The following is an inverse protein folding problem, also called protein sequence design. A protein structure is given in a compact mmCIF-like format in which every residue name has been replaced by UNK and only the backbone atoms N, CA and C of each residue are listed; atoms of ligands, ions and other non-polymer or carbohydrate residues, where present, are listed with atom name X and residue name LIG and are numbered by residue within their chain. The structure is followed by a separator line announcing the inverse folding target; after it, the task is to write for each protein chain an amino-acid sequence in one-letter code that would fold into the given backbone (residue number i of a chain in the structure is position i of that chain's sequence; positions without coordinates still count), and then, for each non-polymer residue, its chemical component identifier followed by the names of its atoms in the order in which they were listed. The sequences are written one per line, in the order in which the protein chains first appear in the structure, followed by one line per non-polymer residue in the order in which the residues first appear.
data_IF_183225942113
#
_entry.id   IF_183225942113
#
_cell.length_a   1.000
_cell.length_b   1.000
_cell.length_c   1.000
_cell.angle_alpha   90.00
_cell.angle_beta   90.00
_cell.angle_gamma   90.00
#
_symmetry.space_group_name_H-M   'P 1'
#
loop_
_entity.id
_entity.type
_entity.pdbx_description
1 polymer ?
#
# COMPACT_ATOMS: atom_id res chain seq x y z
N UNK A 1 -4.77 -13.98 23.84
CA UNK A 1 -3.64 -14.57 23.25
C UNK A 1 -3.49 -13.57 21.87
N UNK A 2 -4.17 -14.16 20.49
CA UNK A 2 -4.08 -12.94 19.02
C UNK A 2 -3.97 -11.77 19.40
N UNK A 3 -4.44 -11.21 20.12
CA UNK A 3 -4.69 -9.54 20.89
C UNK A 3 -3.28 -9.29 21.25
N UNK A 4 -3.16 -9.95 21.98
CA UNK A 4 -1.70 -9.34 22.92
C UNK A 4 -0.56 -9.54 21.48
N UNK A 5 -0.59 -10.98 21.10
CA UNK A 5 0.70 -11.06 19.81
C UNK A 5 0.25 -9.86 18.89
N UNK A 6 -1.05 -9.25 18.31
CA UNK A 6 -1.30 -7.82 17.98
C UNK A 6 -0.73 -6.45 18.42
N UNK A 7 -0.85 -6.69 19.70
CA UNK A 7 0.02 -5.73 20.81
C UNK A 7 1.53 -5.51 20.86
N UNK A 8 1.84 -6.66 20.81
CA UNK A 8 3.50 -6.97 20.56
C UNK A 8 3.86 -6.59 19.15
N UNK A 9 3.64 -6.62 18.28
CA UNK A 9 3.67 -6.38 17.00
C UNK A 9 2.97 -4.80 16.72
N UNK A 10 2.59 -4.27 17.35
CA UNK A 10 2.34 -3.03 17.27
C UNK A 10 3.72 -2.00 17.79
N UNK A 11 3.55 -2.23 19.31
CA UNK A 11 5.21 -2.43 20.37
C UNK A 11 6.45 -2.46 19.26
N UNK A 12 6.35 -3.41 18.96
CA UNK A 12 7.73 -3.47 17.72
C UNK A 12 7.43 -2.37 17.03
N UNK A 13 6.61 -2.33 15.89
CA UNK A 13 6.10 -1.15 14.83
C UNK A 13 6.59 0.52 15.48
N UNK A 14 6.09 0.53 17.07
CA UNK A 14 6.40 1.67 17.63
C UNK A 14 7.99 1.75 17.88
N UNK A 15 8.95 1.18 18.03
CA UNK A 15 10.29 1.12 17.52
C UNK A 15 11.26 2.04 16.85
N UNK A 16 10.24 1.72 15.70
CA UNK A 16 10.83 2.33 14.51
C UNK A 16 10.57 3.79 14.31
N UNK A 17 11.60 4.45 14.30
CA UNK A 17 11.74 5.79 13.61
C UNK A 17 10.29 6.56 12.56
N UNK A 18 10.33 7.79 13.03
CA UNK A 18 8.73 8.14 12.51
C UNK A 18 9.90 8.95 10.67
N UNK A 19 9.23 8.53 10.14
CA UNK A 19 10.23 8.95 8.43
C UNK A 19 9.64 8.73 7.75
N UNK A 20 9.50 9.51 6.76
CA UNK A 20 8.76 9.49 5.38
C UNK A 20 9.75 8.70 4.34
N UNK A 21 9.20 8.47 3.45
CA UNK A 21 10.08 7.27 2.65
C UNK A 21 9.71 7.85 1.34
N UNK A 22 8.63 8.80 0.69
CA UNK A 22 8.07 8.95 -0.46
C UNK A 22 7.68 10.31 -0.38
N UNK A 23 7.35 10.71 -1.59
CA UNK A 23 7.15 11.87 -1.88
C UNK A 23 5.12 12.00 -1.39
N UNK A 24 4.65 10.93 -2.04
CA UNK A 24 3.36 10.71 -1.45
C UNK A 24 2.69 11.17 -0.42
N UNK A 25 3.83 10.35 0.93
CA UNK A 25 3.84 10.61 2.05
C UNK A 25 4.40 12.12 2.96
N UNK A 26 5.23 12.82 2.31
CA UNK A 26 5.43 14.08 2.21
C UNK A 26 3.89 15.03 1.79
N UNK A 27 3.50 14.79 0.58
CA UNK A 27 2.43 15.83 -0.02
C UNK A 27 1.41 15.06 1.28
N UNK A 28 0.99 14.22 1.59
CA UNK A 28 0.29 13.74 2.69
C UNK A 28 0.23 14.60 3.86
N UNK A 29 1.78 14.50 4.50
CA UNK A 29 1.98 15.43 5.66
C UNK A 29 1.77 16.85 5.30
N UNK A 30 1.76 17.92 3.91
CA UNK A 30 1.55 18.72 3.92
C UNK A 30 0.10 19.11 3.65
N UNK A 31 -0.93 18.37 3.33
CA UNK A 31 -1.77 18.60 3.20
C UNK A 31 -3.15 18.20 4.67
N UNK A 32 -2.25 17.75 5.82
CA UNK A 32 -2.34 17.81 7.51
C UNK A 32 -2.13 19.53 7.77
N UNK A 33 -1.54 19.74 6.96
CA UNK A 33 -1.13 21.47 7.31
C UNK A 33 -2.31 22.30 6.91
N UNK A 34 -2.20 22.39 5.06
CA UNK A 34 -3.08 23.32 4.35
C UNK A 34 -3.56 21.75 3.22
N UNK A 35 -4.85 21.81 3.07
CA UNK A 35 -5.06 20.82 1.69
C UNK A 35 -4.91 21.78 0.70
N UNK A 36 -4.26 21.68 -0.64
CA UNK A 36 -4.64 22.00 -2.18
C UNK A 36 -4.06 20.69 -2.76
N UNK A 37 -5.14 20.71 -3.71
CA UNK A 37 -4.57 19.87 -4.37
C UNK A 37 -3.46 20.64 -5.68
N UNK A 38 -3.65 21.93 -6.09
CA UNK A 38 -2.82 22.62 -6.81
C UNK A 38 -1.61 22.43 -6.16
N UNK A 39 -1.27 22.85 -4.97
CA UNK A 39 -0.08 22.53 -4.25
C UNK A 39 0.44 21.33 -4.10
N UNK A 40 -0.06 20.46 -4.46
CA UNK A 40 0.50 19.22 -4.22
C UNK A 40 0.79 18.55 -2.59
N UNK A 41 -0.95 19.07 -2.10
CA UNK A 41 -0.98 18.94 -0.49
C UNK A 41 -2.08 18.24 -0.41
N UNK A 42 -2.38 16.71 -0.83
CA UNK A 42 -1.72 16.11 -1.59
C UNK A 42 -2.20 15.99 -2.80
N UNK A 43 -1.45 15.31 -3.62
CA UNK A 43 -1.72 15.52 -5.38
C UNK A 43 -2.93 15.34 -5.79
N UNK A 44 -3.42 15.16 -6.66
CA UNK A 44 -5.20 14.86 -6.96
C UNK A 44 -5.03 13.21 -6.95
N UNK A 45 -6.17 12.90 -6.18
CA UNK A 45 -7.82 13.12 -6.41
C UNK A 45 -7.60 14.16 -4.68
N UNK A 46 -6.49 13.90 -4.03
CA UNK A 46 -6.69 14.69 -2.48
C UNK A 46 -6.75 13.71 -1.72
N UNK A 47 -7.33 12.74 -1.38
CA UNK A 47 -7.59 11.76 -0.20
C UNK A 47 -8.53 12.59 0.74
N UNK A 48 -9.36 12.98 0.48
CA UNK A 48 -9.95 13.74 1.98
C UNK A 48 -10.44 13.18 3.21
N UNK A 49 -10.68 11.48 3.38
CA UNK A 49 -10.91 11.11 4.44
C UNK A 49 -9.43 10.96 5.30
N UNK A 50 -8.59 10.19 4.21
CA UNK A 50 -7.36 9.94 4.86
C UNK A 50 -6.53 11.44 5.60
N UNK A 51 -6.39 12.72 4.67
CA UNK A 51 -6.58 14.27 5.47
C UNK A 51 -7.20 14.13 6.49
N UNK A 52 -8.20 14.15 6.66
CA UNK A 52 -9.28 14.06 7.78
C UNK A 52 -8.48 13.48 9.38
N UNK A 53 -8.87 12.33 8.96
CA UNK A 53 -7.94 11.19 9.79
C UNK A 53 -7.10 11.84 10.43
N UNK A 54 -5.96 12.16 9.35
CA UNK A 54 -4.99 12.90 10.08
C UNK A 54 -4.32 14.00 10.70
N UNK A 55 -5.59 14.87 10.16
CA UNK A 55 -5.75 15.99 10.77
C UNK A 55 -6.16 15.54 11.97
N UNK A 56 -7.25 14.71 12.43
CA UNK A 56 -7.79 14.48 13.78
C UNK A 56 -6.43 14.20 14.52
N UNK A 57 -5.69 13.01 14.12
CA UNK A 57 -4.55 12.57 14.33
C UNK A 57 -3.74 13.28 15.24
N UNK A 58 -3.62 14.56 14.02
CA UNK A 58 -2.64 15.68 14.43
C UNK A 58 -2.89 16.70 15.62
N UNK A 59 -3.93 16.14 16.49
CA UNK A 59 -4.33 17.48 17.22
C UNK A 59 -4.23 16.91 18.70
N UNK A 60 -3.30 15.20 18.57
CA UNK A 60 -2.61 14.54 19.38
C UNK A 60 -0.88 14.25 19.57
N UNK A 61 -0.60 14.37 18.11
CA UNK A 61 0.93 14.60 18.04
C UNK A 61 1.32 15.85 17.20
N UNK A 62 2.56 16.11 17.70
CA UNK A 62 3.64 16.77 17.75
C UNK A 62 3.52 17.38 15.82
N UNK A 63 3.55 16.35 14.72
CA UNK A 63 4.23 16.68 13.97
C UNK A 63 3.32 15.77 12.78
N UNK A 64 3.10 16.73 12.07
CA UNK A 64 2.47 16.29 10.85
C UNK A 64 2.58 15.07 9.77
N UNK A 65 3.85 14.54 9.63
CA UNK A 65 4.70 13.50 9.62
C UNK A 65 4.36 12.74 10.28
N UNK A 66 4.14 12.75 11.77
CA UNK A 66 3.85 11.84 12.57
C UNK A 66 2.39 11.57 12.30
N UNK A 67 1.44 12.20 12.35
CA UNK A 67 0.16 12.22 12.13
C UNK A 67 -0.16 11.17 10.95
N UNK A 68 0.76 11.70 9.52
CA UNK A 68 0.21 10.78 8.40
C UNK A 68 0.72 9.27 8.71
N UNK A 69 1.88 9.01 9.21
CA UNK A 69 2.02 7.65 9.94
C UNK A 69 1.60 7.08 10.44
N UNK A 70 0.41 7.55 11.66
CA UNK A 70 -0.27 7.20 12.69
C UNK A 70 -1.35 7.00 11.60
N UNK A 71 -1.55 7.47 11.17
CA UNK A 71 -3.22 6.93 10.32
C UNK A 71 -2.75 5.86 9.57
N UNK A 72 -1.66 5.32 8.97
CA UNK A 72 -1.32 3.90 8.20
C UNK A 72 -0.94 3.45 8.72
N UNK A 73 -0.66 3.21 10.55
CA UNK A 73 -0.46 2.36 11.45
C UNK A 73 -1.47 1.58 11.57
N UNK A 74 -2.48 2.20 12.54
CA UNK A 74 -3.89 2.28 12.89
C UNK A 74 -4.67 1.53 12.05
N UNK A 75 -4.64 1.94 10.34
CA UNK A 75 -5.41 1.48 10.08
C UNK A 75 -4.79 -0.03 9.43
N UNK A 76 -3.50 -0.06 9.30
CA UNK A 76 -3.16 -1.51 8.99
C UNK A 76 -3.02 -2.17 10.13
N UNK A 77 -3.00 -2.01 11.30
CA UNK A 77 -3.40 -2.83 12.22
C UNK A 77 -4.74 -3.34 12.23
N UNK A 78 -5.52 -2.92 11.56
CA UNK A 78 -6.60 -3.87 11.53
C UNK A 78 -6.77 -4.68 10.30
N UNK A 79 -5.58 -5.03 9.30
CA UNK A 79 -5.90 -5.88 8.71
C UNK A 79 -5.75 -6.91 8.78
N UNK A 80 -5.26 -8.09 9.74
CA UNK A 80 -4.89 -8.74 10.47
C UNK A 80 -6.54 -9.54 10.95
N UNK A 81 -6.93 -9.18 11.76
CA UNK A 81 -8.41 -9.15 12.61
C UNK A 81 -9.68 -9.28 11.40
N UNK A 82 -9.36 -7.98 10.66
CA UNK A 82 -10.81 -7.79 9.34
C UNK A 82 -10.62 -9.68 8.91
N UNK A 83 -9.23 -9.31 7.82
CA UNK A 83 -9.17 -10.36 7.21
C UNK A 83 -9.23 -12.14 7.83
N UNK A 84 -9.13 -12.33 8.80
CA UNK A 84 -9.45 -13.51 9.87
C UNK A 84 -11.30 -13.58 10.12
N UNK A 85 -11.30 -12.45 10.61
CA UNK A 85 -12.90 -12.45 11.10
C UNK A 85 -13.70 -12.56 9.29
N UNK A 86 -13.12 -12.21 8.62
CA UNK A 86 -14.23 -12.17 6.98
C UNK A 86 -14.12 -13.57 6.41
N UNK A 87 -12.88 -14.41 6.64
CA UNK A 87 -12.26 -16.02 6.43
C UNK A 87 -13.73 -16.61 7.48
N UNK A 88 -13.12 -16.36 8.63
CA UNK A 88 -14.41 -17.11 9.64
C UNK A 88 -15.77 -16.90 8.58
N UNK A 89 -15.97 -15.86 8.72
CA UNK A 89 -17.29 -15.85 8.36
C UNK A 89 -18.34 -16.31 6.91
N UNK A 90 -16.40 -15.59 6.12
CA UNK A 90 -17.11 -16.53 4.78
C UNK A 90 -17.29 -18.03 4.76
N UNK A 91 -16.20 -18.81 5.11
CA UNK A 91 -15.72 -20.15 5.58
C UNK A 91 -16.86 -21.17 6.20
N UNK A 92 -17.60 -20.34 7.12
CA UNK A 92 -18.51 -20.67 8.23
C UNK A 92 -17.34 -21.61 9.56
N UNK A 93 -16.07 -20.96 9.33
CA UNK A 93 -15.12 -22.08 10.69
C UNK A 93 -14.36 -21.16 10.86
N UNK A 94 -14.45 -20.91 12.67
CA UNK A 94 -13.97 -20.34 13.70
C UNK A 94 -12.89 -20.57 13.40
N UNK A 95 -12.09 -21.86 13.43
CA UNK A 95 -10.73 -22.15 13.85
C UNK A 95 -9.59 -21.55 12.62
N UNK A 96 -10.75 -21.39 11.62
CA UNK A 96 -9.44 -20.17 10.64
C UNK A 96 -8.84 -19.22 11.63
N UNK A 97 -9.84 -18.80 12.10
CA UNK A 97 -9.20 -17.04 12.67
C UNK A 97 -7.85 -17.04 13.16
N UNK A 98 -7.09 -17.76 14.12
CA UNK A 98 -5.69 -17.84 14.24
C UNK A 98 -4.89 -18.30 12.98
N UNK A 99 -4.88 -18.82 12.17
CA UNK A 99 -3.72 -19.16 10.57
C UNK A 99 -3.83 -17.84 10.20
N UNK A 100 -5.10 -17.09 9.74
CA UNK A 100 -5.15 -15.99 9.39
C UNK A 100 -4.79 -15.02 9.87
N UNK A 101 -5.11 -14.64 10.78
CA UNK A 101 -4.28 -13.62 11.75
C UNK A 101 -3.04 -13.65 11.71
N UNK A 102 -2.18 -14.47 11.46
CA UNK A 102 -0.85 -14.68 11.93
C UNK A 102 -0.25 -14.88 10.87
N UNK A 103 -0.61 -15.15 9.72
CA UNK A 103 -0.09 -15.24 8.56
C UNK A 103 -0.21 -13.36 7.90
N UNK A 104 -1.52 -13.15 8.04
CA UNK A 104 -1.82 -11.18 7.81
C UNK A 104 -0.61 -10.87 8.82
N UNK A 105 -0.13 -11.56 9.72
CA UNK A 105 0.72 -10.38 10.34
C UNK A 105 2.41 -10.38 9.98
N UNK A 106 2.64 -11.51 9.60
CA UNK A 106 3.54 -12.38 9.04
C UNK A 106 3.99 -12.17 7.48
N UNK A 107 3.03 -11.05 6.67
CA UNK A 107 3.44 -11.05 5.47
C UNK A 107 4.71 -9.33 5.97
N UNK A 108 6.05 -9.75 5.24
CA UNK A 108 6.26 -8.16 4.75
C UNK A 108 5.60 -7.18 3.95
N UNK A 109 4.36 -7.39 3.27
CA UNK A 109 3.63 -6.05 3.25
C UNK A 109 3.02 -5.45 4.33
N UNK A 110 2.59 -5.50 5.17
CA UNK A 110 1.74 -5.74 6.51
C UNK A 110 2.40 -4.41 7.30
N UNK A 111 3.78 -4.74 7.71
CA UNK A 111 4.81 -3.82 8.34
C UNK A 111 5.30 -2.52 7.22
N UNK A 112 4.86 -2.59 6.10
CA UNK A 112 5.64 -1.71 5.18
C UNK A 112 4.27 -0.79 5.22
N UNK A 113 3.25 -1.29 5.17
CA UNK A 113 2.01 -0.66 4.78
C UNK A 113 2.08 0.29 6.29
N UNK A 114 2.00 -0.30 7.24
CA UNK A 114 2.08 0.48 8.60
C UNK A 114 2.91 1.26 8.91
N UNK A 115 4.15 1.23 8.18
CA UNK A 115 5.17 2.89 8.41
C UNK A 115 5.21 3.67 7.30
N UNK A 116 4.07 3.68 6.88
CA UNK A 116 4.59 4.08 5.06
C UNK A 116 3.99 5.39 4.75
N UNK A 117 3.15 5.80 6.12
CA UNK A 117 2.59 7.42 5.63
C UNK A 117 1.49 7.30 4.80
N UNK A 118 1.15 6.33 4.18
CA UNK A 118 0.44 5.97 2.83
C UNK A 118 -1.18 5.56 3.36
N UNK A 119 -2.12 6.01 2.20
CA UNK A 119 -3.57 5.67 2.72
C UNK A 119 -3.92 4.45 2.32
N UNK A 120 -3.07 3.32 1.82
CA UNK A 120 -3.34 2.14 1.49
C UNK A 120 -4.15 1.52 2.51
N UNK A 121 -3.25 1.04 4.09
CA UNK A 121 -3.60 0.77 4.96
C UNK A 121 -5.10 0.94 5.39
N UNK A 122 -5.24 1.92 5.86
CA UNK A 122 -6.58 2.64 5.96
C UNK A 122 -7.70 2.08 5.01
N UNK A 123 -7.54 2.45 4.12
CA UNK A 123 -8.47 2.26 2.42
C UNK A 123 -8.33 0.56 2.59
N UNK A 124 -7.56 -0.53 2.83
CA UNK A 124 -8.10 -1.99 3.06
C UNK A 124 -8.49 -2.53 3.85
N UNK A 125 -8.63 -2.00 4.99
CA UNK A 125 -8.87 -1.85 6.12
C UNK A 125 -10.72 -1.57 6.39
N UNK A 126 -10.86 -0.31 6.00
CA UNK A 126 -12.36 -0.66 5.10
C UNK A 126 -12.74 -1.08 4.25
N UNK A 127 -11.77 -1.96 3.28
CA UNK A 127 -12.49 -2.59 2.04
C UNK A 127 -12.68 -4.02 3.07
N UNK A 128 -11.53 -4.70 3.49
CA UNK A 128 -11.98 -5.61 4.07
C UNK A 128 -13.38 -5.95 5.76
N UNK A 129 -13.91 -4.38 6.06
CA UNK A 129 -14.61 -4.08 6.91
C UNK A 129 -16.22 -4.04 5.90
N UNK A 130 -15.92 -3.74 4.78
CA UNK A 130 -17.31 -3.33 3.41
C UNK A 130 -17.87 -4.63 3.88
N UNK A 131 -16.55 -5.61 3.21
CA UNK A 131 -16.94 -6.95 2.86
C UNK A 131 -17.30 -8.01 4.14
N UNK A 132 -16.92 -7.81 5.03
CA UNK A 132 -17.24 -7.99 6.38
C UNK A 132 -18.80 -7.48 6.90
N UNK A 133 -19.43 -6.79 6.81
CA UNK A 133 -20.29 -6.28 7.38
C UNK A 133 -21.03 -6.71 5.95
N UNK A 134 -20.96 -6.91 4.70
CA UNK A 134 -21.76 -6.96 3.69
C UNK A 134 -22.46 -8.98 4.59
N UNK A 135 -21.05 -9.52 4.99
CA UNK A 135 -21.43 -11.07 5.50
C UNK A 135 -22.62 -11.14 6.59
N UNK A 136 -22.25 -9.58 7.84
CA UNK A 136 -23.24 -9.76 8.40
C UNK A 136 -24.65 -9.58 8.12
N UNK A 137 -24.73 -9.17 7.15
CA UNK A 137 -26.24 -8.07 6.94
C UNK A 137 -26.26 -6.54 7.41
N UNK A 138 -24.88 -6.28 7.63
CA UNK A 138 -25.03 -4.81 8.17
C UNK A 138 -24.77 -3.37 6.87
N UNK A 139 -25.79 -3.93 6.17
CA UNK A 139 -25.85 -2.91 4.81
C UNK A 139 -25.37 -1.22 5.22
N UNK A 140 -25.75 -0.61 6.24
CA UNK A 140 -25.51 0.88 6.15
C UNK A 140 -24.40 0.75 6.54
N UNK A 141 -23.66 0.00 7.19
CA UNK A 141 -22.61 0.10 7.60
C UNK A 141 -21.45 -0.23 6.57
N UNK A 142 -21.77 -1.48 5.76
CA UNK A 142 -21.00 -1.62 4.63
C UNK A 142 -21.29 -0.75 3.46
N UNK A 143 -21.83 0.50 3.21
CA UNK A 143 -22.35 1.53 2.26
C UNK A 143 -21.22 2.73 2.77
N UNK A 144 -21.38 2.37 4.28
CA UNK A 144 -20.27 3.57 4.98
C UNK A 144 -18.90 3.51 4.62
N UNK A 145 -18.69 2.48 4.97
CA UNK A 145 -17.14 2.05 4.96
C UNK A 145 -16.43 1.32 3.49
N UNK A 146 -17.85 1.74 2.84
CA UNK A 146 -17.09 1.21 0.93
C UNK A 146 -16.90 3.13 0.26
N UNK A 147 -18.10 3.83 1.24
CA UNK A 147 -17.86 5.03 0.84
C UNK A 147 -16.67 5.53 1.48
N UNK A 148 -16.47 5.39 2.31
CA UNK A 148 -14.81 5.56 3.15
C UNK A 148 -13.69 5.34 2.68
N UNK A 149 -13.53 3.91 2.24
CA UNK A 149 -12.64 3.07 1.14
C UNK A 149 -12.50 4.03 0.08
N UNK A 150 -13.26 4.60 -0.71
CA UNK A 150 -13.11 5.30 -1.87
C UNK A 150 -12.57 6.81 -1.13
N UNK A 151 -12.84 7.43 -0.36
CA UNK A 151 -12.68 8.65 0.18
C UNK A 151 -11.34 8.61 1.04
N UNK A 152 -10.65 7.40 1.20
CA UNK A 152 -9.09 7.50 1.98
C UNK A 152 -8.51 6.88 0.46
N UNK A 153 -9.03 6.19 -0.58
CA UNK A 153 -8.20 5.49 -1.71
C UNK A 153 -8.72 6.01 -2.73
N UNK A 154 -8.94 6.91 -3.56
CA UNK A 154 -9.86 6.99 -4.90
C UNK A 154 -9.51 5.48 -5.90
N UNK A 155 -7.84 5.41 -6.31
CA UNK A 155 -7.45 4.79 -6.87
C UNK A 155 -7.50 3.50 -7.06
N UNK A 156 -8.68 2.87 -5.26
CA UNK A 156 -9.00 1.48 -5.20
C UNK A 156 -10.65 1.09 -6.19
N UNK A 157 -11.15 2.05 -6.61
CA UNK A 157 -11.96 2.18 -7.46
C UNK A 157 -12.29 0.82 -8.07
N UNK A 158 -11.66 0.05 -8.63
CA UNK A 158 -11.62 -1.38 -8.81
C UNK A 158 -12.24 -2.34 -7.69
N UNK A 159 -11.70 -2.19 -6.24
CA UNK A 159 -12.10 -2.83 -5.26
C UNK A 159 -13.90 -2.72 -4.55
N UNK A 160 -14.07 -1.89 -5.34
CA UNK A 160 -15.70 -1.53 -5.04
C UNK A 160 -16.24 -2.66 -6.30
N UNK A 161 -16.00 -3.33 -7.33
CA UNK A 161 -17.03 -4.16 -8.09
C UNK A 161 -17.61 -5.02 -7.02
N UNK A 162 -16.85 -6.30 -6.31
CA UNK A 162 -17.78 -7.16 -5.68
C UNK A 162 -18.52 -6.57 -4.23
N UNK A 163 -18.14 -5.38 -3.32
CA UNK A 163 -18.74 -4.93 -2.49
C UNK A 163 -20.29 -4.75 -3.18
N UNK A 164 -20.27 -3.63 -4.32
CA UNK A 164 -21.03 -2.89 -5.07
C UNK A 164 -22.24 -4.41 -5.71
N UNK A 165 -21.83 -5.11 -6.20
CA UNK A 165 -22.40 -6.52 -6.75
C UNK A 165 -23.29 -6.48 -5.47
N UNK A 166 -22.83 -7.26 -4.27
CA UNK A 166 -23.12 -7.42 -3.67
C UNK A 166 -24.17 -7.05 -2.63
N UNK A 167 -23.73 -5.74 -2.22
CA UNK A 167 -24.77 -4.64 -1.68
C UNK A 167 -25.95 -4.43 -3.07
N UNK A 168 -26.03 -3.98 -3.67
CA UNK A 168 -27.26 -3.69 -4.74
C UNK A 168 -28.16 -5.14 -4.94
N UNK A 169 -27.52 -6.61 -4.66
CA UNK A 169 -28.24 -7.26 -4.70
C UNK A 169 -28.55 -7.77 -3.75
N UNK A 170 -28.79 -6.91 -2.47
CA UNK A 170 -29.74 -6.74 -1.03
C UNK A 170 -30.91 -6.38 -1.69
N UNK A 171 -31.94 -6.70 -2.11
CA UNK A 171 -33.24 -6.14 -2.28
C UNK A 171 -33.86 -5.42 -1.34
N UNK A 172 -34.49 -4.64 -1.15
CA UNK A 172 -35.36 -4.00 -0.19
C UNK A 172 -34.16 -3.16 0.80
N UNK A 173 -33.08 -3.42 0.62
CA UNK A 173 -31.73 -2.58 1.34
C UNK A 173 -30.98 -1.75 0.61
N UNK A 174 -31.08 -1.85 -0.46
CA UNK A 174 -30.40 -0.87 -1.84
C UNK A 174 -30.36 0.87 -1.07
N UNK A 175 -31.34 1.36 -0.91
CA UNK A 175 -30.98 2.76 -0.55
C UNK A 175 -30.18 2.65 0.93
N UNK A 176 -29.92 1.81 1.69
CA UNK A 176 -29.01 1.78 3.04
C UNK A 176 -28.18 1.70 2.90
N UNK A 177 -27.73 0.62 1.80
CA UNK A 177 -26.62 0.54 1.40
C UNK A 177 -25.55 2.03 0.19
N UNK A 178 -26.52 2.53 -0.63
CA UNK A 178 -26.04 3.50 -1.18
C UNK A 178 -26.34 4.89 -0.73
N UNK A 179 -26.98 5.18 0.22
CA UNK A 179 -26.84 6.44 0.71
C UNK A 179 -25.87 7.16 1.72
N UNK A 180 -25.38 5.74 2.26
CA UNK A 180 -24.22 6.49 3.02
C UNK A 180 -22.81 6.40 2.39
N UNK A 181 -22.85 5.69 1.17
CA UNK A 181 -21.69 5.93 -0.56
C UNK A 181 -22.09 7.64 -1.06
N UNK A 182 -23.17 7.98 -1.09
CA UNK A 182 -23.48 9.36 -1.70
C UNK A 182 -23.32 10.50 -0.46
N UNK A 183 -23.32 10.24 0.63
CA UNK A 183 -23.31 10.85 1.90
C UNK A 183 -21.65 11.43 2.13
N UNK A 184 -20.72 10.29 2.07
CA UNK A 184 -19.17 10.50 2.41
C UNK A 184 -19.11 11.05 0.76
N UNK A 185 -19.36 10.48 -0.30
CA UNK A 185 -19.07 11.60 -1.80
C UNK A 185 -19.07 12.75 -1.59
N UNK A 186 -20.43 13.13 -0.71
CA UNK A 186 -21.07 15.24 -1.25
C UNK A 186 -20.00 15.25 0.08
N UNK A 187 -19.73 14.90 1.25
CA UNK A 187 -19.08 15.28 2.06
C UNK A 187 -17.65 15.69 1.80
N UNK A 188 -16.63 14.83 0.93
CA UNK A 188 -15.93 14.94 0.28
C UNK A 188 -15.96 15.70 -0.81
N UNK A 189 -16.67 16.13 -1.88
CA UNK A 189 -16.81 16.70 -2.49
C UNK A 189 -16.46 18.20 -2.10
N UNK A 190 -17.90 18.58 -1.01
CA UNK A 190 -17.58 19.92 -0.08
C UNK A 190 -16.24 20.18 0.56
N UNK A 191 -15.56 19.75 0.91
CA UNK A 191 -14.20 19.70 1.11
C UNK A 191 -13.40 19.91 0.37
N UNK A 192 -13.52 19.04 -0.65
CA UNK A 192 -12.18 19.96 -1.96
C UNK A 192 -12.65 21.24 -2.55
N UNK A 193 -14.13 21.25 -2.67
CA UNK A 193 -14.58 22.47 -3.75
C UNK A 193 -14.11 23.26 -2.35
N UNK A 194 -13.99 23.73 -1.26
CA UNK A 194 -13.45 24.53 0.13
C UNK A 194 -12.33 25.21 -0.29
N UNK A 195 -11.28 23.94 -0.41
CA UNK A 195 -10.36 24.64 -0.93
C UNK A 195 -9.55 24.88 -2.22
N UNK A 196 -9.74 23.89 -3.17
CA UNK A 196 -9.37 24.52 -4.66
C UNK A 196 -10.79 24.93 -5.47
N UNK A 197 -11.57 24.92 -5.01
CA UNK A 197 -12.96 25.28 -5.75
C UNK A 197 -12.84 24.43 -7.37
N UNK A 198 -13.35 25.54 -8.33
CA UNK A 198 -13.26 24.88 -9.65
C UNK A 198 -11.93 24.44 -10.42
N UNK A 199 -10.81 25.12 -9.76
CA UNK A 199 -9.17 24.50 -9.92
C UNK A 199 -8.91 23.15 -9.59
N UNK A 200 -9.71 22.68 -8.82
CA UNK A 200 -9.67 20.84 -8.85
C UNK A 200 -10.38 20.09 -9.62
N UNK A 201 -11.05 20.39 -10.50
CA UNK A 201 -11.15 19.92 -11.84
C UNK A 201 -10.64 20.22 -12.74
N UNK A 202 -9.73 21.39 -12.91
CA UNK A 202 -8.66 21.66 -14.37
C UNK A 202 -7.64 20.85 -13.67
N UNK A 203 -7.01 20.70 -12.45
CA UNK A 203 -6.47 19.71 -11.99
C UNK A 203 -6.46 18.23 -12.27
N UNK A 204 -7.51 18.08 -11.89
CA UNK A 204 -8.00 16.75 -12.14
C UNK A 204 -7.56 16.16 -13.84
N UNK A 205 -8.21 17.39 -14.69
CA UNK A 205 -8.01 17.01 -16.00
C UNK A 205 -6.68 17.12 -16.38
N UNK A 206 -5.60 17.79 -15.83
CA UNK A 206 -4.10 17.78 -16.39
C UNK A 206 -3.80 16.77 -15.70
N UNK A 207 -4.05 16.09 -14.19
CA UNK A 207 -3.01 14.93 -13.67
C UNK A 207 -3.25 13.87 -14.59
N UNK A 208 -4.88 13.49 -14.64
CA UNK A 208 -5.01 12.39 -15.64
C UNK A 208 -4.55 12.15 -16.67
N UNK A 209 -4.72 13.34 -17.52
CA UNK A 209 -3.81 13.31 -18.91
C UNK A 209 -2.01 13.15 -18.94
N UNK A 210 -1.63 13.98 -17.94
CA UNK A 210 -0.06 13.85 -17.64
C UNK A 210 -0.04 12.03 -16.89
N UNK A 211 -0.43 11.71 -16.31
CA UNK A 211 -0.77 10.05 -15.62
C UNK A 211 -0.78 8.96 -16.49
N UNK A 212 -1.48 9.37 -17.67
CA UNK A 212 -1.86 8.61 -18.77
C UNK A 212 -0.71 8.95 -20.18
N UNK A 213 -0.18 10.00 -19.66
CA UNK A 213 1.10 10.65 -21.41
C UNK A 213 2.18 10.36 -21.34
N UNK A 214 2.55 11.01 -19.89
CA UNK A 214 3.97 11.55 -19.60
C UNK A 214 4.63 11.03 -18.69
N UNK A 215 3.86 10.76 -17.20
CA UNK A 215 4.95 10.11 -16.12
C UNK A 215 4.04 9.11 -15.07
N UNK A 216 2.92 8.45 -15.30
CA UNK A 216 1.82 7.26 -14.89
C UNK A 216 3.07 5.89 -14.83
N UNK A 217 3.76 5.83 -15.45
CA UNK A 217 4.10 4.12 -15.96
C UNK A 217 2.90 3.61 -16.42
N UNK A 218 1.97 3.85 -17.12
CA UNK A 218 0.94 2.76 -17.43
C UNK A 218 2.00 1.92 -18.22
N UNK A 219 1.26 1.00 -18.69
CA UNK A 219 1.05 -0.15 -19.60
C UNK A 219 2.36 -0.05 -20.62
N UNK A 220 1.69 1.03 -21.35
CA UNK A 220 3.09 1.43 -22.13
C UNK A 220 4.65 1.78 -21.96
N UNK A 221 4.53 1.96 -20.86
CA UNK A 221 6.30 2.61 -20.36
C UNK A 221 7.22 1.25 -19.81
N UNK A 222 6.84 0.33 -19.81
CA UNK A 222 7.91 -0.52 -19.65
C UNK A 222 7.73 -1.75 -20.72
N UNK A 223 9.39 -2.20 -21.27
CA UNK A 223 9.34 -3.07 -21.94
C UNK A 223 8.99 -4.47 -21.37
N UNK A 224 9.42 -4.86 -20.34
CA UNK A 224 9.20 -5.91 -19.57
C UNK A 224 8.33 -6.46 -18.54
N UNK A 225 7.47 -5.81 -18.41
CA UNK A 225 6.07 -5.45 -16.90
C UNK A 225 6.52 -6.97 -16.34
N UNK A 226 6.58 -8.09 -16.89
CA UNK A 226 6.05 -9.74 -16.51
C UNK A 226 7.13 -9.59 -15.79
N UNK A 227 8.20 -9.33 -16.28
CA UNK A 227 9.41 -9.55 -15.75
C UNK A 227 9.53 -8.98 -14.45
N UNK A 228 9.20 -7.21 -14.72
CA UNK A 228 9.29 -6.49 -13.16
C UNK A 228 8.40 -7.32 -11.57
N UNK A 229 6.67 -7.79 -12.64
CA UNK A 229 6.02 -8.27 -11.61
C UNK A 229 6.40 -9.26 -11.26
N UNK A 230 7.01 -10.47 -12.09
CA UNK A 230 7.49 -11.78 -11.66
C UNK A 230 8.65 -11.34 -10.52
N UNK A 231 9.52 -10.63 -10.82
CA UNK A 231 10.68 -9.92 -9.46
C UNK A 231 9.78 -9.46 -8.17
N UNK A 232 8.64 -8.95 -8.26
CA UNK A 232 8.24 -8.13 -6.93
C UNK A 232 7.32 -9.29 -6.47
N UNK A 233 6.58 -10.23 -7.38
CA UNK A 233 6.43 -11.53 -6.83
C UNK A 233 6.93 -12.52 -5.85
N UNK A 234 8.41 -12.16 -6.16
CA UNK A 234 9.06 -13.49 -5.47
C UNK A 234 9.79 -12.88 -4.39
N UNK A 235 10.00 -11.59 -4.62
CA UNK A 235 10.97 -10.82 -3.66
C UNK A 235 9.69 -10.84 -2.05
N UNK A 236 8.26 -10.32 -2.76
CA UNK A 236 7.05 -10.32 -1.59
C UNK A 236 6.76 -11.52 -0.94
N UNK A 237 6.11 -12.69 -2.12
CA UNK A 237 5.65 -14.12 -1.94
C UNK A 237 6.77 -15.23 -1.54
N UNK A 238 8.29 -14.87 -1.79
CA UNK A 238 9.19 -16.09 -2.29
C UNK A 238 9.31 -16.44 -3.58
N UNK A 239 10.23 -17.53 -3.72
CA UNK A 239 10.21 -18.40 -5.15
C UNK A 239 9.12 -19.45 -5.41
N UNK A 240 8.16 -19.55 -4.19
CA UNK A 240 7.33 -20.10 -4.44
C UNK A 240 5.32 -20.08 -4.71
N UNK A 241 5.61 -18.19 -5.02
CA UNK A 241 4.46 -17.27 -5.42
C UNK A 241 3.83 -18.21 -7.01
N UNK A 242 5.11 -19.15 -7.78
CA UNK A 242 3.68 -19.55 -8.59
C UNK A 242 2.90 -21.08 -8.18
N UNK A 243 3.42 -21.43 -7.16
CA UNK A 243 2.51 -22.78 -6.77
C UNK A 243 0.97 -21.64 -5.93
N UNK A 244 1.51 -20.51 -5.37
CA UNK A 244 0.17 -19.90 -4.58
C UNK A 244 -0.71 -19.61 -6.07
N UNK A 245 -0.28 -18.80 -7.01
CA UNK A 245 -1.41 -18.53 -7.98
C UNK A 245 -1.79 -19.43 -8.62
N UNK A 246 -0.87 -20.63 -8.97
CA UNK A 246 -1.56 -21.94 -9.82
C UNK A 246 -2.99 -22.44 -8.80
N UNK A 247 -2.46 -22.45 -7.42
CA UNK A 247 -4.01 -22.42 -6.38
C UNK A 247 -4.66 -21.90 -6.51
N UNK A 248 -4.55 -20.57 -6.97
CA UNK A 248 -5.99 -19.63 -6.81
C UNK A 248 -6.52 -19.88 -8.19
N UNK A 249 -6.50 -20.17 -9.35
CA UNK A 249 -6.69 -20.95 -10.56
C UNK A 249 -7.65 -22.05 -10.63
N UNK A 250 -6.95 -22.40 -10.31
CA UNK A 250 -7.48 -24.07 -9.63
C UNK A 250 -8.91 -23.77 -8.74
N UNK A 251 -9.02 -22.67 -8.11
CA UNK A 251 -9.94 -22.30 -6.57
C UNK A 251 -11.83 -23.02 -7.08
N UNK A 252 -11.98 -22.68 -8.06
CA UNK A 252 -13.75 -22.38 -8.38
C UNK A 252 -13.64 -24.00 -9.27
N UNK A 253 -12.17 -24.58 -9.34
CA UNK A 253 -12.56 -25.61 -10.30
C UNK A 253 -12.72 -26.86 -8.86
N UNK A 254 -12.25 -27.21 -8.11
CA UNK A 254 -12.01 -27.97 -7.39
C UNK A 254 -13.08 -27.65 -6.24
N UNK A 255 -13.78 -26.67 -6.15
CA UNK A 255 -15.54 -26.03 -5.31
C UNK A 255 -16.42 -26.97 -5.48
N UNK A 256 -16.37 -27.14 -6.92
CA UNK A 256 -17.03 -28.22 -7.70
C UNK A 256 -17.27 -29.21 -7.63
N UNK A 257 -16.44 -30.10 -7.20
CA UNK A 257 -15.97 -31.48 -7.22
C UNK A 257 -16.63 -32.06 -5.56
N UNK A 258 -16.36 -31.85 -4.63
CA UNK A 258 -16.45 -32.02 -3.63
C UNK A 258 -17.74 -30.93 -2.77
N UNK A 259 -18.89 -31.92 -2.35
CA UNK A 259 -20.19 -31.39 -2.19
C UNK A 259 -20.39 -31.59 -0.20
N UNK A 260 -19.00 -31.20 0.04
CA UNK A 260 -19.06 -31.26 1.68
C UNK A 260 -18.49 -30.03 2.32
N UNK A 261 -18.59 -28.77 1.70
CA UNK A 261 -18.24 -27.51 2.24
C UNK A 261 -19.19 -26.50 2.08
N UNK A 262 -19.32 -25.26 2.61
CA UNK A 262 -20.21 -24.45 2.00
C UNK A 262 -18.98 -23.55 1.37
N UNK A 263 -18.93 -23.74 0.53
CA UNK A 263 -17.53 -23.29 -0.46
C UNK A 263 -18.54 -21.72 -0.57
N UNK A 264 -17.80 -20.43 -0.96
CA UNK A 264 -18.37 -19.17 -1.46
C UNK A 264 -18.64 -19.19 -2.73
N UNK A 265 -19.55 -18.46 -2.85
CA UNK A 265 -20.01 -18.13 -4.44
C UNK A 265 -19.05 -17.96 -5.21
N UNK A 266 -19.02 -18.27 -6.40
CA UNK A 266 -17.86 -18.37 -7.52
C UNK A 266 -17.50 -16.87 -7.82
N UNK A 267 -18.32 -15.78 -7.29
CA UNK A 267 -17.69 -14.33 -7.74
C UNK A 267 -16.67 -14.37 -6.83
N UNK A 268 -16.91 -15.15 -5.57
CA UNK A 268 -15.21 -14.71 -4.97
C UNK A 268 -13.73 -14.61 -5.23
N UNK A 269 -13.52 -16.19 -5.96
CA UNK A 269 -12.66 -16.46 -6.51
C UNK A 269 -12.49 -15.54 -8.63
N UNK A 270 -13.95 -15.65 -9.02
CA UNK A 270 -13.39 -14.28 -9.94
C UNK A 270 -13.40 -13.10 -9.99
N UNK A 271 -14.07 -12.41 -8.64
CA UNK A 271 -13.54 -10.76 -8.30
C UNK A 271 -11.37 -10.87 -7.81
N UNK A 272 -11.29 -12.42 -7.02
CA UNK A 272 -9.53 -12.12 -6.77
C UNK A 272 -9.23 -12.55 -8.46
N UNK A 273 -9.48 -12.84 -9.64
CA UNK A 273 -9.14 -12.70 -10.26
C UNK A 273 -9.05 -11.62 -11.73
N UNK A 274 -10.33 -10.67 -11.22
CA UNK A 274 -10.39 -9.47 -11.83
C UNK A 274 -9.66 -8.18 -11.29
N UNK A 275 -8.97 -8.53 -9.53
CA UNK A 275 -7.94 -8.00 -9.10
C UNK A 275 -6.70 -8.53 -9.62
N UNK A 276 -6.60 -9.14 -9.64
CA UNK A 276 -4.85 -10.07 -10.30
C UNK A 276 -4.55 -8.97 -11.50
N UNK A 277 -5.94 -9.29 -12.49
CA UNK A 277 -5.39 -8.51 -13.90
C UNK A 277 -5.06 -7.37 -13.58
N UNK A 278 -6.26 -6.23 -13.10
CA UNK A 278 -5.87 -5.09 -12.64
C UNK A 278 -4.59 -4.47 -11.87
N UNK A 279 -3.79 -5.76 -11.08
CA UNK A 279 -2.57 -5.41 -10.50
C UNK A 279 -1.59 -5.38 -11.57
N UNK A 280 -1.71 -6.47 -12.46
CA UNK A 280 -0.75 -7.14 -13.78
C UNK A 280 -1.01 -5.96 -14.95
N UNK A 281 -1.69 -5.41 -15.00
CA UNK A 281 -2.05 -4.18 -16.20
C UNK A 281 -2.52 -3.04 -16.03
N UNK A 282 -2.72 -2.60 -14.52
CA UNK A 282 -3.19 -1.42 -13.93
C UNK A 282 -2.42 -0.57 -13.03
N UNK A 283 -1.58 -1.22 -12.40
CA UNK A 283 -0.36 -1.51 -11.44
C UNK A 283 1.04 -1.03 -12.05
N UNK A 284 1.73 0.05 -10.91
CA UNK A 284 3.27 0.16 -10.83
C UNK A 284 3.87 -1.06 -10.23
N UNK A 285 4.73 -2.51 -10.85
CA UNK A 285 5.55 -3.21 -10.41
C UNK A 285 6.39 -2.58 -9.38
N UNK A 286 6.94 -1.72 -9.69
CA UNK A 286 7.98 -1.07 -9.02
C UNK A 286 7.79 -0.61 -7.38
N UNK A 287 6.29 -1.07 -6.99
CA UNK A 287 5.69 -0.50 -5.64
C UNK A 287 4.79 -1.65 -5.35
N UNK A 288 5.30 -2.27 -4.47
CA UNK A 288 4.77 -3.94 -4.00
C UNK A 288 3.58 -3.74 -2.96
N UNK A 289 2.94 -2.34 -2.78
CA UNK A 289 1.69 -2.03 -1.98
C UNK A 289 0.66 -2.61 -2.81
N UNK A 290 0.78 -2.50 -4.07
CA UNK A 290 0.01 -3.02 -5.31
C UNK A 290 -0.32 -4.44 -4.89
N UNK A 291 0.23 -5.37 -4.31
CA UNK A 291 -0.02 -6.63 -4.10
C UNK A 291 -1.10 -7.04 -3.35
N UNK A 292 -1.33 -6.15 -2.22
CA UNK A 292 -1.83 -6.01 -0.96
C UNK A 292 -3.17 -6.33 -0.96
N UNK A 293 -4.10 -6.14 -2.02
CA UNK A 293 -5.80 -6.96 -2.05
C UNK A 293 -5.36 -8.08 -2.54
N UNK A 294 -4.82 -8.42 -3.80
CA UNK A 294 -4.70 -10.13 -4.27
C UNK A 294 -3.98 -10.93 -3.06
N UNK A 295 -3.18 -10.19 -2.63
CA UNK A 295 -2.74 -11.30 -0.89
C UNK A 295 -3.55 -11.46 -0.20
N UNK A 296 -4.58 -10.47 0.43
CA UNK A 296 -5.50 -10.32 1.22
C UNK A 296 -6.23 -11.37 1.07
N UNK A 297 -7.17 -10.84 0.35
CA UNK A 297 -8.12 -11.74 -0.10
C UNK A 297 -7.49 -13.02 -0.58
N UNK A 298 -6.42 -13.39 -1.13
CA UNK A 298 -6.12 -14.35 -1.61
C UNK A 298 -6.10 -15.18 -0.25
N UNK A 299 -5.59 -15.05 0.89
CA UNK A 299 -4.97 -15.57 2.08
C UNK A 299 -6.33 -15.75 2.18
N UNK A 300 -7.65 -14.91 2.71
CA UNK A 300 -9.18 -15.17 3.18
C UNK A 300 -9.61 -16.68 2.01
N UNK A 301 -9.80 -16.62 1.22
CA UNK A 301 -9.95 -17.49 0.12
C UNK A 301 -9.30 -19.08 0.25
N UNK A 302 -8.08 -19.10 0.52
CA UNK A 302 -6.85 -20.04 0.57
C UNK A 302 -7.48 -20.82 2.30
N UNK A 303 -7.49 -20.19 2.99
CA UNK A 303 -7.86 -20.50 4.27
C UNK A 303 -8.94 -21.72 4.46
N UNK A 304 -9.77 -21.64 3.21
CA UNK A 304 -11.27 -22.42 2.86
C UNK A 304 -10.11 -23.93 2.66
N UNK A 305 -9.24 -24.57 1.96
CA UNK A 305 -9.04 -25.38 2.06
C UNK A 305 -8.19 -26.09 2.82
N UNK A 306 -7.81 -25.55 4.47
CA UNK A 306 -7.11 -25.94 5.31
C UNK A 306 -7.65 -26.74 5.31
N UNK A 307 -7.46 -28.01 5.67
CA UNK A 307 -8.24 -29.63 6.05
C UNK A 307 -8.44 -29.07 7.94
N UNK A 308 -9.13 -29.42 8.22
CA UNK A 308 -8.95 -29.49 9.51
C UNK A 308 -8.19 -29.75 10.80
N UNK A 309 -7.38 -31.02 10.38
CA UNK A 309 -6.35 -31.02 11.41
C UNK A 309 -4.99 -30.37 11.14
N UNK A 310 -5.03 -29.89 9.55
CA UNK A 310 -3.80 -28.94 9.58
C UNK A 310 -4.05 -27.26 9.97
N UNK A 311 -4.64 -26.76 10.47
CA UNK A 311 -5.06 -25.71 11.16
C UNK A 311 -3.96 -25.04 12.15
N UNK A 312 -3.48 -26.29 12.87
CA UNK A 312 -2.76 -25.96 14.36
C UNK A 312 -1.43 -25.59 13.00
N UNK A 313 -1.33 -26.49 13.11
CA UNK A 313 0.07 -26.20 11.73
C UNK A 313 0.27 -25.16 11.11
N UNK A 314 -0.51 -24.63 10.27
CA UNK A 314 -0.49 -23.39 9.34
C UNK A 314 -0.64 -22.09 10.92
N UNK A 315 -1.21 -22.42 11.99
CA UNK A 315 -1.12 -21.52 12.94
C UNK A 315 0.58 -21.06 13.27
N UNK A 316 0.95 -22.21 13.20
CA UNK A 316 2.51 -22.40 13.83
C UNK A 316 3.44 -21.82 12.91
N UNK A 317 3.36 -22.47 11.88
CA UNK A 317 3.98 -21.73 10.66
C UNK A 317 3.76 -19.94 10.52
N UNK A 318 2.63 -19.89 10.55
CA UNK A 318 2.33 -18.26 10.61
C UNK A 318 3.05 -17.66 11.54
N UNK A 319 3.34 -17.91 12.92
CA UNK A 319 4.05 -17.35 13.97
C UNK A 319 5.39 -17.75 13.64
N UNK A 320 5.80 -19.03 13.26
CA UNK A 320 7.69 -19.19 12.56
C UNK A 320 7.75 -17.84 11.67
N UNK A 321 6.90 -17.74 10.61
CA UNK A 321 7.25 -16.73 9.85
C UNK A 321 6.82 -15.30 10.20
N UNK A 322 6.10 -15.04 11.18
CA UNK A 322 5.74 -13.66 11.83
C UNK A 322 7.40 -13.41 12.63
N UNK A 323 7.50 -14.34 13.28
CA UNK A 323 9.43 -14.76 14.14
C UNK A 323 10.27 -13.94 13.25
N UNK A 324 10.80 -14.48 11.81
CA UNK A 324 11.63 -13.96 10.95
C UNK A 324 11.10 -12.85 10.24
N UNK A 325 10.05 -12.18 10.42
CA UNK A 325 9.66 -10.94 9.68
C UNK A 325 10.01 -9.81 10.79
N UNK A 326 10.54 -10.03 11.99
CA UNK A 326 10.36 -8.56 13.10
C UNK A 326 12.24 -8.90 12.64
N UNK A 327 12.61 -7.30 12.43
CA UNK A 327 13.69 -6.71 12.09
C UNK A 327 13.88 -5.75 13.43
N UNK A 328 15.22 -5.72 13.37
CA UNK A 328 15.59 -4.20 14.73
C UNK A 328 15.30 -3.33 13.80
N UNK A 329 14.75 -2.24 14.84
CA UNK A 329 14.34 -1.21 15.04
C UNK A 329 15.34 0.01 13.87
N UNK A 330 15.29 0.80 12.43
CA UNK A 330 16.33 1.28 12.09
C UNK A 330 15.43 2.37 11.31
N UNK A 331 16.36 3.60 10.59
CA UNK A 331 16.11 4.36 9.92
C UNK A 331 15.60 3.91 8.24
N UNK A 332 14.83 4.41 8.00
CA UNK A 332 14.56 3.82 6.27
C UNK A 332 15.31 3.95 5.35
N UNK A 333 15.58 2.80 4.21
CA UNK A 333 17.19 3.21 3.44
C UNK A 333 17.39 4.66 3.21
N UNK A 334 16.04 5.47 2.77
CA UNK A 334 15.99 6.68 2.44
C UNK A 334 16.83 7.79 3.13
N UNK A 335 16.80 7.68 4.71
CA UNK A 335 17.38 8.59 5.88
C UNK A 335 18.59 8.34 5.91
N UNK A 336 18.75 6.48 5.80
CA UNK A 336 20.21 6.35 6.10
C UNK A 336 21.25 6.66 4.99
N UNK A 337 20.76 6.85 3.74
CA UNK A 337 21.49 6.96 2.38
C UNK A 337 21.38 8.70 2.60
N UNK A 338 20.67 9.26 3.07
CA UNK A 338 20.83 10.96 3.01
C UNK A 338 21.52 11.38 3.64
N UNK A 339 21.42 10.61 4.85
CA UNK A 339 22.94 11.51 6.24
C UNK A 339 24.54 11.04 5.46
N UNK A 340 24.50 10.10 4.82
CA UNK A 340 26.00 9.91 4.65
C UNK A 340 26.11 10.36 3.39
N UNK A 341 24.95 11.05 2.17
CA UNK A 341 24.95 11.85 1.25
C UNK A 341 26.03 13.68 2.09
N UNK A 342 24.88 13.96 2.64
CA UNK A 342 25.32 15.08 4.11
C UNK A 342 27.00 15.20 4.13
N UNK A 343 27.26 14.30 4.51
CA UNK A 343 28.55 14.28 5.09
C UNK A 343 29.41 14.46 3.91
N UNK A 344 29.59 13.47 2.98
CA UNK A 344 30.50 13.42 1.85
C UNK A 344 30.07 14.11 0.39
N UNK A 345 28.92 14.67 0.74
CA UNK A 345 28.58 15.23 -0.93
C UNK A 345 28.53 17.00 -1.25
N UNK A 346 28.88 17.38 -2.00
CA UNK A 346 28.14 18.52 -2.41
C UNK A 346 26.66 18.65 -2.46
N UNK A 347 26.41 17.74 -3.60
CA UNK A 347 25.08 17.76 -4.08
C UNK A 347 24.54 16.57 -4.41
N UNK A 348 23.57 16.49 -4.69
CA UNK A 348 22.99 14.89 -4.66
C UNK A 348 22.07 14.62 -5.91
N UNK A 349 22.12 13.54 -6.70
CA UNK A 349 21.55 13.32 -7.60
C UNK A 349 20.03 12.32 -7.71
N UNK A 350 19.08 12.73 -7.53
CA UNK A 350 18.16 11.62 -7.49
C UNK A 350 16.82 11.44 -8.53
N UNK A 351 16.15 10.05 -8.57
CA UNK A 351 15.00 10.22 -9.59
C UNK A 351 13.75 9.34 -8.22
N UNK A 352 13.68 9.46 -6.97
CA UNK A 352 13.22 8.70 -6.03
C UNK A 352 13.36 9.68 -4.92
N UNK A 353 12.02 9.99 -4.43
CA UNK A 353 12.10 11.32 -2.93
C UNK A 353 12.74 12.33 -3.11
N UNK A 354 12.55 12.75 -4.62
CA UNK A 354 13.16 14.40 -5.03
C UNK A 354 12.84 15.14 -3.91
N UNK A 355 10.92 15.64 -3.88
CA UNK A 355 10.38 16.65 -3.43
C UNK A 355 10.85 16.33 -1.99
N UNK A 356 11.14 15.16 -1.40
CA UNK A 356 11.20 14.53 0.11
C UNK A 356 12.65 14.90 0.52
N UNK A 357 13.51 14.59 -0.48
CA UNK A 357 15.46 14.84 -0.15
C UNK A 357 15.33 16.03 -0.38
N UNK A 358 14.64 17.00 -1.18
CA UNK A 358 14.94 18.68 -0.99
C UNK A 358 14.61 19.17 0.33
N UNK A 359 13.36 18.70 0.65
CA UNK A 359 13.13 19.58 2.26
C UNK A 359 13.44 18.73 3.72
N UNK A 360 14.06 17.58 3.69
CA UNK A 360 14.76 17.22 4.31
C UNK A 360 15.94 16.34 4.74
N UNK A 361 16.62 17.35 3.29
CA UNK A 361 18.23 17.69 3.55
C UNK A 361 18.80 18.94 3.37
N UNK A 362 19.85 18.66 3.87
CA UNK A 362 20.72 20.44 3.64
C UNK A 362 20.76 20.04 1.87
N UNK A 363 21.52 19.38 1.34
CA UNK A 363 22.00 19.21 -0.09
C UNK A 363 21.08 19.98 -1.13
N UNK A 364 21.79 20.57 -1.90
CA UNK A 364 21.03 20.61 -3.04
C UNK A 364 20.79 19.62 -4.09
N UNK A 365 19.08 19.18 -4.34
CA UNK A 365 18.95 18.02 -5.11
C UNK A 365 18.54 18.07 -6.16
N UNK A 366 19.12 17.59 -7.38
CA UNK A 366 18.94 17.62 -9.08
C UNK A 366 18.25 16.40 -8.92
N UNK A 367 17.13 16.42 -9.83
CA UNK A 367 15.95 15.47 -10.44
C UNK A 367 16.70 14.38 -11.45
N UNK A 368 17.11 13.85 -11.14
CA UNK A 368 17.97 12.75 -12.24
C UNK A 368 17.00 12.46 -13.71
N UNK A 369 15.65 12.78 -13.49
CA UNK A 369 15.14 12.70 -14.60
C UNK A 369 15.15 13.79 -15.83
N UNK A 370 16.18 15.16 -15.30
CA UNK A 370 16.26 15.91 -16.33
C UNK A 370 17.65 15.55 -16.48
N UNK A 371 18.13 14.65 -17.53
CA UNK A 371 19.68 14.37 -17.99
C UNK A 371 20.72 15.33 -18.09
N UNK A 372 20.14 16.00 -18.92
CA UNK A 372 21.33 17.36 -18.75
C UNK A 372 22.06 17.77 -17.18
N UNK A 373 20.90 18.14 -16.52
CA UNK A 373 21.28 18.71 -15.32
C UNK A 373 22.04 17.81 -14.33
N UNK A 374 21.28 16.78 -14.29
CA UNK A 374 22.00 15.04 -13.69
C UNK A 374 23.26 15.14 -14.13
N UNK A 375 23.56 15.45 -15.53
CA UNK A 375 25.15 14.78 -15.45
C UNK A 375 26.25 16.25 -15.43
N UNK A 376 25.58 17.40 -15.32
CA UNK A 376 26.18 18.57 -15.11
C UNK A 376 26.63 18.85 -13.36
N UNK A 377 25.26 18.20 -12.79
CA UNK A 377 25.76 17.99 -11.10
C UNK A 377 26.54 16.75 -11.12
N UNK A 378 26.35 15.81 -11.91
CA UNK A 378 27.29 14.79 -11.48
C UNK A 378 28.49 14.52 -11.87
N UNK A 379 28.97 15.91 -12.69
CA UNK A 379 31.11 16.38 -13.05
C UNK A 379 31.25 17.06 -12.03
N UNK A 380 30.37 18.05 -11.52
CA UNK A 380 30.50 18.71 -10.30
C UNK A 380 30.83 18.53 -9.00
N UNK A 381 30.38 16.94 -9.26
CA UNK A 381 30.90 15.75 -7.96
C UNK A 381 29.94 15.81 -6.93
N UNK A 382 28.57 15.75 -7.50
CA UNK A 382 27.12 15.37 -6.75
C UNK A 382 27.72 13.94 -6.62
N UNK A 383 26.74 13.13 -5.49
CA UNK A 383 26.22 11.89 -5.52
C UNK A 383 24.77 11.45 -5.95
N UNK A 384 24.90 10.05 -6.57
CA UNK A 384 24.16 9.34 -7.11
C UNK A 384 23.17 8.93 -6.55
N UNK A 385 21.88 9.08 -6.12
CA UNK A 385 21.29 8.13 -5.44
C UNK A 385 20.24 7.60 -6.05
N UNK A 386 19.58 5.81 -5.95
CA UNK A 386 19.00 5.38 -6.74
C UNK A 386 18.63 3.66 -6.32
N UNK A 387 17.47 2.94 -6.38
CA UNK A 387 16.68 2.12 -6.42
C UNK A 387 17.26 1.13 -7.31
N UNK A 388 18.21 1.16 -8.62
CA UNK A 388 18.65 0.19 -8.91
C UNK A 388 20.27 0.20 -8.53
N UNK A 389 20.94 -1.01 -8.81
CA UNK A 389 22.90 -0.71 -8.90
C UNK A 389 22.51 -0.07 -10.04
N UNK A 390 23.80 0.57 -9.96
CA UNK A 390 24.27 2.07 -10.65
C UNK A 390 25.70 1.32 -11.72
N UNK A 391 25.83 0.88 -12.49
CA UNK A 391 27.00 0.65 -13.47
C UNK A 391 27.39 1.95 -13.71
N UNK A 392 28.74 1.68 -14.52
CA UNK A 392 29.84 2.48 -14.55
C UNK A 392 29.48 3.67 -15.65
N UNK A 393 28.84 3.35 -16.73
CA UNK A 393 27.73 4.05 -17.92
C UNK A 393 27.23 4.79 -17.45
N UNK A 394 26.57 5.18 -15.92
CA UNK A 394 25.54 6.39 -15.87
C UNK A 394 26.08 7.22 -14.99
N UNK A 395 27.49 6.71 -14.74
CA UNK A 395 28.56 7.99 -14.11
C UNK A 395 29.57 8.58 -14.69
N UNK A 396 29.95 9.72 -14.68
CA UNK A 396 30.88 10.09 -15.52
C UNK A 396 32.27 10.14 -15.02
N UNK A 397 32.48 9.14 -14.48
CA UNK A 397 33.76 9.32 -13.08
C UNK A 397 33.89 7.85 -12.16
N UNK A 398 35.09 7.75 -11.56
CA UNK A 398 34.53 6.38 -10.67
C UNK A 398 34.24 6.70 -9.36
N UNK A 399 33.56 5.79 -9.19
CA UNK A 399 32.19 5.71 -7.66
C UNK A 399 32.41 5.15 -6.93
N UNK A 400 32.29 5.35 -5.77
CA UNK A 400 32.60 4.14 -4.50
C UNK A 400 30.93 3.91 -4.20
N UNK A 401 29.90 2.57 -4.84
CA UNK A 401 28.93 2.43 -4.43
C UNK A 401 28.52 1.49 -2.84
N UNK A 402 27.48 2.37 -2.22
CA UNK A 402 27.11 1.83 -1.03
C UNK A 402 25.85 0.92 -0.94
N UNK A 403 25.27 0.63 -0.23
CA UNK A 403 24.02 -0.60 -0.35
C UNK A 403 23.64 0.09 0.68
N UNK A 404 22.38 0.62 1.31
CA UNK A 404 21.04 0.40 1.77
C UNK A 404 19.95 -0.28 2.05
N UNK A 405 19.93 -1.42 3.11
CA UNK A 405 19.20 -1.78 3.00
C UNK A 405 17.87 -1.30 3.66
N UNK A 406 16.70 -2.30 3.26
CA UNK A 406 15.49 -2.08 3.95
C UNK A 406 14.97 -2.66 4.98
N UNK A 407 13.66 -1.52 5.65
CA UNK A 407 13.71 -2.34 6.87
C UNK A 407 12.38 -3.55 7.02
N UNK A 408 12.48 -3.92 5.60
CA UNK A 408 11.18 -4.87 5.35
C UNK A 408 11.14 -5.12 3.66
N UNK A 409 11.23 -6.57 3.35
CA UNK A 409 11.31 -7.28 2.38
C UNK A 409 10.56 -6.84 1.26
N UNK A 410 9.56 -5.89 1.77
CA UNK A 410 8.56 -5.43 0.75
C UNK A 410 8.60 -3.67 0.70
N UNK A 411 10.00 -2.87 1.16
CA UNK A 411 10.50 -1.71 0.80
C UNK A 411 11.82 -1.76 -0.05
N UNK A 412 11.94 -0.81 -1.07
CA UNK A 412 12.96 -0.69 -1.75
C UNK A 412 14.42 -0.37 -0.74
N UNK A 413 15.37 -0.96 -1.11
CA UNK A 413 16.55 -0.61 -0.58
C UNK A 413 17.04 0.69 -1.60
N UNK A 414 18.32 1.10 -1.27
CA UNK A 414 18.90 2.13 -1.92
C UNK A 414 20.26 1.96 -2.53
N UNK A 415 20.86 2.69 -3.55
CA UNK A 415 22.03 2.46 -3.50
C UNK A 415 22.93 4.23 -3.61
N UNK A 416 23.74 4.24 -3.04
CA UNK A 416 24.41 5.71 -3.72
C UNK A 416 25.42 5.29 -3.98
N UNK A 417 26.10 6.00 -5.07
CA UNK A 417 27.28 5.98 -5.60
C UNK A 417 27.91 7.48 -5.11
N UNK A 418 29.32 7.42 -4.60
CA UNK A 418 30.03 8.91 -4.07
C UNK A 418 30.76 8.90 -5.07
N UNK A 419 31.32 9.99 -5.42
CA UNK A 419 32.50 10.11 -6.28
C UNK A 419 33.74 10.28 -5.30
N UNK A 420 35.09 9.62 -6.29
CA UNK A 420 36.35 9.42 -5.47
C UNK A 420 37.15 10.56 -5.63
#
# INVERSE_FOLDING_TARGET
MLILLQLAWLGWLLTFPVALDSDDALNFAHGVVRFSVLEFSPHFPGYPAFIWLARLINLAVDEPARAVQWASLLGSSLLAPLAASLAVRLWQRPSLLAPVWLLVLALPLTPTLALSGLSDGPALAAWLGTLLALQQRKIALAGLLLGLMLALRPSYFVLTLLPLWLGMAQQGNRVRFVLPIALVGLACLLFVWQADGWAYFAEGRRFTDGHFTLWGNTAAAHGDRLLSWSNTFNDQLTPLWPLLMGAFLILPLWQRSKDHNPAPSVLWPLYWLVLLLWTLFGQNPDNPRHLAPITLLGIVLLAGWLPRRGVGQVALAGLLLLAVTLTPARPSAMVQAARVAEKNCPALVTQWGVRLLRETTTLPVTDGWYRGDAALALTQGACRLSRRPLGAEALPGPYDTLWFAPRFHAEPGLWLALPR
#
